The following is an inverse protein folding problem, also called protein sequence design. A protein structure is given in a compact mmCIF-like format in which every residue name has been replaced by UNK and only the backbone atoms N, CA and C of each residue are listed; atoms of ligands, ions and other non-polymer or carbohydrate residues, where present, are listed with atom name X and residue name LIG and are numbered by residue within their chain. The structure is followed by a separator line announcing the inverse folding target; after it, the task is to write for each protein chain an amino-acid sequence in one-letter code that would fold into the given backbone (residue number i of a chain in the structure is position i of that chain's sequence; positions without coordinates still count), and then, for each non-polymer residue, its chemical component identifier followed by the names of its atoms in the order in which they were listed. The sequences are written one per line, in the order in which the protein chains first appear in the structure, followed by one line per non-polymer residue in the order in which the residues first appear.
data_IF_598996237255
#
_entry.id   IF_598996237255
#
_cell.length_a   1.000
_cell.length_b   1.000
_cell.length_c   1.000
_cell.angle_alpha   90.00
_cell.angle_beta   90.00
_cell.angle_gamma   90.00
#
_symmetry.space_group_name_H-M   'P 1'
#
loop_
_entity.id
_entity.type
_entity.pdbx_description
1 polymer ?
#
# COMPACT_ATOMS: atom_id res chain seq x y z
N UNK A 1 32.50 43.33 55.16
CA UNK A 1 32.53 42.47 54.32
C UNK A 1 31.90 40.84 53.89
N UNK A 2 31.23 40.44 55.38
CA UNK A 2 30.58 39.22 55.06
C UNK A 2 29.02 39.43 54.47
N UNK A 3 28.44 40.38 54.30
CA UNK A 3 27.15 40.87 53.91
C UNK A 3 27.11 40.62 52.35
N UNK A 4 28.32 40.87 51.63
CA UNK A 4 28.22 40.92 49.87
C UNK A 4 28.93 39.76 49.05
N UNK A 5 29.05 39.05 49.97
CA UNK A 5 29.00 37.47 49.52
C UNK A 5 28.02 36.72 49.50
N UNK A 6 27.23 36.78 50.39
CA UNK A 6 25.89 36.45 50.68
C UNK A 6 24.69 36.53 49.88
N UNK A 7 24.96 38.19 49.62
CA UNK A 7 23.99 38.59 48.53
C UNK A 7 24.17 38.25 47.25
N UNK A 8 25.71 38.54 46.57
CA UNK A 8 25.92 37.83 45.47
C UNK A 8 25.77 36.38 45.32
N UNK A 9 25.85 35.50 46.34
CA UNK A 9 25.15 33.77 46.23
C UNK A 9 23.77 33.97 45.98
N UNK A 10 22.94 34.56 46.75
CA UNK A 10 21.34 34.98 46.33
C UNK A 10 20.64 35.40 45.19
N UNK A 11 21.86 35.99 45.08
CA UNK A 11 22.05 36.91 43.05
C UNK A 11 22.06 35.83 41.96
N UNK A 12 22.91 35.34 42.54
CA UNK A 12 23.13 34.00 41.46
C UNK A 12 22.62 32.72 41.73
N UNK A 13 21.67 32.74 43.10
CA UNK A 13 20.67 31.09 42.60
C UNK A 13 19.34 31.73 42.13
N UNK A 14 19.37 33.02 42.27
CA UNK A 14 17.89 33.69 41.84
C UNK A 14 17.80 33.31 40.13
N UNK A 15 18.87 34.05 39.84
CA UNK A 15 18.92 34.14 38.19
C UNK A 15 18.95 31.95 37.56
N UNK A 16 20.06 31.35 38.11
CA UNK A 16 20.35 30.15 38.43
C UNK A 16 19.12 29.09 38.33
N UNK A 17 18.16 29.59 39.12
CA UNK A 17 16.71 29.15 39.40
C UNK A 17 15.68 29.51 37.92
N UNK A 18 16.14 30.75 38.13
CA UNK A 18 15.10 31.56 37.01
C UNK A 18 15.37 30.62 35.58
N UNK A 19 16.98 30.25 35.13
CA UNK A 19 17.64 29.82 33.81
C UNK A 19 16.48 28.38 34.12
N UNK A 20 16.42 27.52 35.02
CA UNK A 20 16.82 26.23 34.76
C UNK A 20 15.21 26.14 34.99
N UNK A 21 14.19 26.97 35.65
CA UNK A 21 12.74 26.83 35.78
C UNK A 21 12.60 27.49 33.98
N UNK A 22 13.14 27.98 33.62
CA UNK A 22 12.47 28.40 32.07
C UNK A 22 13.22 27.24 31.47
N UNK A 23 13.79 26.64 31.37
CA UNK A 23 14.35 25.12 30.40
C UNK A 23 13.22 24.39 30.72
N UNK A 24 12.61 24.01 32.20
CA UNK A 24 12.07 23.01 32.54
C UNK A 24 10.11 22.85 31.84
N UNK A 25 10.22 24.49 31.60
CA UNK A 25 8.60 24.85 31.00
C UNK A 25 8.99 24.91 30.11
N UNK A 26 9.72 25.05 29.05
CA UNK A 26 9.64 24.97 27.67
C UNK A 26 10.21 23.57 26.90
N UNK A 27 10.95 22.68 28.20
CA UNK A 27 10.64 21.08 27.92
C UNK A 27 9.69 21.01 27.84
N UNK A 28 9.02 20.61 29.12
CA UNK A 28 7.20 20.12 29.27
C UNK A 28 6.58 20.56 27.87
N UNK A 29 6.49 22.17 27.68
CA UNK A 29 5.81 22.83 26.53
C UNK A 29 6.13 22.12 25.04
N UNK A 30 7.55 21.46 24.80
CA UNK A 30 7.82 20.87 23.77
C UNK A 30 7.06 19.14 23.71
N UNK A 31 7.47 18.72 25.23
CA UNK A 31 6.48 17.19 24.94
C UNK A 31 5.29 17.16 24.89
N UNK A 32 4.45 18.46 25.17
CA UNK A 32 2.86 18.48 25.22
C UNK A 32 2.67 18.58 23.94
N UNK A 33 3.79 19.53 22.76
CA UNK A 33 3.20 19.62 21.63
C UNK A 33 3.31 18.60 20.83
N UNK A 34 4.48 17.59 21.25
CA UNK A 34 4.48 16.16 20.47
C UNK A 34 3.84 15.34 20.45
N UNK A 35 3.42 14.98 21.93
CA UNK A 35 2.32 14.04 22.14
C UNK A 35 1.19 14.63 21.26
N UNK A 36 0.72 15.78 21.56
CA UNK A 36 -0.39 15.97 20.90
C UNK A 36 -0.42 16.24 18.99
N UNK A 37 0.57 16.14 18.63
CA UNK A 37 0.83 16.05 17.38
C UNK A 37 0.88 14.41 16.92
N UNK A 38 1.66 13.96 18.09
CA UNK A 38 1.20 12.25 17.96
C UNK A 38 -0.05 12.27 17.57
N UNK A 39 -1.11 12.36 18.32
CA UNK A 39 -2.24 11.92 18.61
C UNK A 39 -2.95 12.19 17.01
N UNK A 40 -2.53 13.51 16.90
CA UNK A 40 -3.32 13.70 15.40
C UNK A 40 -2.53 12.82 14.21
N UNK A 41 -1.11 12.39 14.18
CA UNK A 41 -0.73 11.55 13.16
C UNK A 41 -1.29 10.55 13.36
N UNK A 42 -1.80 9.40 14.67
CA UNK A 42 -2.77 8.42 15.02
C UNK A 42 -4.05 8.61 14.03
N UNK A 43 -4.77 9.83 14.38
CA UNK A 43 -6.08 10.03 13.86
C UNK A 43 -6.04 10.08 12.46
N UNK A 44 -4.83 10.79 11.88
CA UNK A 44 -4.54 10.64 10.11
C UNK A 44 -4.20 9.58 9.66
N UNK A 45 -3.45 8.51 10.55
CA UNK A 45 -3.46 7.12 9.48
C UNK A 45 -4.26 6.15 9.55
N UNK A 46 -4.97 6.50 11.24
CA UNK A 46 -6.28 5.65 11.07
C UNK A 46 -7.43 5.97 10.03
N UNK A 47 -7.68 7.32 9.87
CA UNK A 47 -8.58 7.88 8.73
C UNK A 47 -8.05 7.28 7.41
N UNK A 48 -7.27 7.32 7.13
CA UNK A 48 -5.91 6.88 6.17
C UNK A 48 -6.21 5.29 5.59
N UNK A 49 -5.79 4.43 6.57
CA UNK A 49 -6.79 2.89 6.96
C UNK A 49 -8.32 2.79 6.30
N UNK A 50 -8.64 3.53 7.19
CA UNK A 50 -10.52 3.65 6.96
C UNK A 50 -10.97 3.61 5.53
N UNK A 51 -10.28 4.83 4.86
CA UNK A 51 -10.38 4.87 3.36
C UNK A 51 -10.00 4.28 2.30
N UNK A 52 -8.49 3.18 2.53
CA UNK A 52 -7.73 2.01 2.05
C UNK A 52 -8.75 0.92 1.92
N UNK A 53 -9.58 0.12 3.15
CA UNK A 53 -10.40 -0.91 3.69
C UNK A 53 -11.16 -1.26 2.57
N UNK A 54 -12.06 -0.20 1.71
CA UNK A 54 -13.21 -0.46 1.05
C UNK A 54 -12.53 -0.87 -0.63
N UNK A 55 -11.16 0.14 -1.12
CA UNK A 55 -10.94 0.20 -2.13
C UNK A 55 -9.71 -1.73 -1.93
N UNK A 56 -9.11 -1.92 -1.18
CA UNK A 56 -8.64 -3.19 -0.87
C UNK A 56 -9.89 -4.57 -1.01
N UNK A 57 -10.73 -4.04 -0.80
CA UNK A 57 -11.97 -5.69 -0.89
C UNK A 57 -12.14 -5.33 -1.92
N UNK A 58 -12.34 -3.92 -2.64
CA UNK A 58 -12.61 -3.82 -4.25
C UNK A 58 -11.86 -4.79 -5.18
N UNK A 59 -10.49 -4.58 -4.61
CA UNK A 59 -9.32 -5.52 -5.59
C UNK A 59 -9.36 -6.61 -5.39
N UNK A 60 -9.80 -6.85 -4.18
CA UNK A 60 -9.63 -8.35 -3.77
C UNK A 60 -10.89 -9.52 -5.07
N UNK A 61 -12.22 -8.58 -4.40
CA UNK A 61 -13.18 -9.11 -5.45
C UNK A 61 -13.03 -9.00 -6.86
N UNK A 62 -12.44 -8.43 -7.41
CA UNK A 62 -12.15 -7.99 -9.10
C UNK A 62 -10.81 -9.24 -9.24
N UNK A 63 -10.23 -9.28 -8.43
CA UNK A 63 -8.68 -10.46 -8.32
C UNK A 63 -9.36 -12.34 -8.65
N UNK A 64 -10.41 -12.24 -7.41
CA UNK A 64 -11.15 -13.58 -7.53
C UNK A 64 -11.99 -13.55 -8.84
N UNK A 65 -12.79 -13.01 -8.90
CA UNK A 65 -13.25 -12.98 -10.15
C UNK A 65 -12.56 -13.01 -11.91
N UNK A 66 -10.98 -12.49 -11.77
CA UNK A 66 -10.31 -12.73 -13.28
C UNK A 66 -9.66 -14.19 -12.45
N UNK A 67 -9.54 -14.58 -11.75
CA UNK A 67 -9.42 -15.75 -11.48
C UNK A 67 -10.05 -16.91 -11.66
N UNK A 68 -11.33 -16.40 -11.39
CA UNK A 68 -12.33 -17.81 -11.63
C UNK A 68 -12.45 -17.80 -13.58
N UNK A 69 -12.51 -16.59 -14.29
CA UNK A 69 -12.60 -16.42 -15.28
C UNK A 69 -11.14 -17.18 -16.22
N UNK A 70 -9.88 -16.49 -15.30
CA UNK A 70 -9.15 -17.38 -16.09
C UNK A 70 -8.97 -18.70 -15.84
N UNK A 71 -9.74 -19.79 -15.02
CA UNK A 71 -9.89 -21.31 -15.13
C UNK A 71 -10.47 -21.69 -15.88
N UNK A 72 -11.84 -20.37 -15.95
CA UNK A 72 -12.78 -20.73 -17.64
C UNK A 72 -12.07 -20.68 -18.46
N UNK A 73 -11.35 -19.61 -19.07
CA UNK A 73 -10.53 -19.85 -20.18
C UNK A 73 -9.52 -21.05 -20.49
N UNK A 74 -8.54 -21.41 -19.54
CA UNK A 74 -8.36 -22.45 -19.25
C UNK A 74 -8.43 -24.05 -19.94
N UNK A 75 -10.15 -24.27 -19.42
CA UNK A 75 -10.85 -25.13 -19.73
C UNK A 75 -11.54 -25.12 -20.67
N UNK A 76 -11.50 -23.85 -21.33
CA UNK A 76 -11.81 -23.86 -22.86
C UNK A 76 -10.88 -24.23 -24.26
N UNK A 77 -9.29 -23.95 -23.84
CA UNK A 77 -8.58 -24.21 -24.18
C UNK A 77 -7.88 -25.29 -24.21
N UNK A 78 -8.68 -26.75 -23.87
CA UNK A 78 -8.40 -28.25 -23.55
C UNK A 78 -8.12 -28.79 -24.83
N UNK A 79 -8.16 -30.17 -25.23
CA UNK A 79 -8.22 -30.64 -26.20
C UNK A 79 -9.64 -31.26 -27.07
N UNK A 80 -10.19 -31.86 -25.73
CA UNK A 80 -11.80 -31.90 -25.53
C UNK A 80 -12.86 -31.55 -25.16
N UNK A 81 -12.57 -29.98 -25.12
CA UNK A 81 -13.79 -28.99 -25.44
C UNK A 81 -14.02 -28.33 -26.54
N UNK A 82 -15.55 -27.94 -26.61
CA UNK A 82 -15.97 -27.24 -27.46
C UNK A 82 -15.01 -25.56 -27.53
N UNK A 83 -14.13 -25.00 -27.72
CA UNK A 83 -13.82 -23.79 -28.36
C UNK A 83 -15.06 -23.08 -28.78
N UNK A 84 -15.11 -21.84 -27.81
CA UNK A 84 -16.21 -20.62 -28.79
C UNK A 84 -14.94 -19.50 -28.00
N UNK A 85 -14.75 -18.84 -29.49
CA UNK A 85 -13.85 -17.75 -29.87
C UNK A 85 -14.17 -16.22 -29.22
N UNK A 86 -15.60 -15.96 -29.36
CA UNK A 86 -16.80 -14.81 -28.71
C UNK A 86 -16.81 -15.23 -27.20
N UNK A 87 -16.89 -16.31 -27.01
CA UNK A 87 -17.39 -16.49 -25.51
C UNK A 87 -15.41 -16.10 -24.59
N UNK A 88 -14.47 -16.98 -25.23
CA UNK A 88 -13.45 -16.63 -24.77
C UNK A 88 -12.43 -15.22 -24.87
N UNK A 89 -12.84 -14.34 -25.67
CA UNK A 89 -12.59 -12.70 -25.86
C UNK A 89 -13.40 -12.25 -25.08
N UNK A 90 -14.66 -12.51 -24.56
CA UNK A 90 -15.53 -12.02 -23.87
C UNK A 90 -14.96 -12.06 -22.06
N UNK A 91 -14.37 -13.23 -21.51
CA UNK A 91 -13.67 -13.65 -20.51
C UNK A 91 -12.33 -13.02 -20.80
N UNK A 92 -11.80 -13.09 -21.20
CA UNK A 92 -10.69 -11.97 -21.11
C UNK A 92 -10.81 -10.79 -21.00
N UNK A 93 -11.64 -9.88 -21.57
CA UNK A 93 -12.03 -8.51 -21.44
C UNK A 93 -12.11 -8.30 -20.46
N UNK A 94 -13.49 -9.11 -19.72
CA UNK A 94 -13.85 -9.23 -18.04
C UNK A 94 -12.95 -9.67 -17.22
N UNK A 95 -11.63 -9.98 -17.66
CA UNK A 95 -10.72 -10.51 -16.71
C UNK A 95 -9.69 -9.21 -16.77
N UNK A 96 -9.64 -8.12 -17.66
CA UNK A 96 -8.97 -7.24 -17.32
C UNK A 96 -9.03 -6.18 -16.58
N UNK A 97 -8.40 -6.28 -15.42
CA UNK A 97 -8.74 -5.16 -14.67
C UNK A 97 -7.25 -4.72 -14.23
N UNK A 98 -7.44 -3.25 -13.66
CA UNK A 98 -6.08 -2.54 -12.94
C UNK A 98 -6.44 -2.75 -11.85
N UNK A 99 -5.45 -3.76 -11.64
CA UNK A 99 -5.94 -4.73 -9.67
C UNK A 99 -4.79 -3.56 -8.97
N UNK A 100 -3.53 -2.73 -9.54
CA UNK A 100 -2.83 -2.49 -8.81
C UNK A 100 -3.26 -1.53 -7.27
N UNK A 101 -3.33 -1.81 -6.15
CA UNK A 101 -3.48 -1.01 -5.03
C UNK A 101 -2.33 0.29 -4.56
N UNK A 102 -2.91 1.27 -5.10
CA UNK A 102 -2.28 2.46 -4.16
C UNK A 102 -2.80 3.26 -3.30
N UNK A 103 -2.25 2.66 -1.96
CA UNK A 103 -2.72 2.92 -0.80
C UNK A 103 -2.10 4.42 0.03
N UNK A 104 -3.27 5.15 0.84
CA UNK A 104 -2.65 6.17 1.26
C UNK A 104 -1.61 6.26 2.22
N UNK A 105 -0.36 6.62 2.19
CA UNK A 105 0.79 6.62 2.74
C UNK A 105 1.20 7.77 3.43
N UNK A 106 0.93 8.98 2.77
CA UNK A 106 1.32 10.21 3.03
C UNK A 106 1.20 10.77 4.82
N UNK A 107 0.22 10.26 5.59
CA UNK A 107 0.22 10.41 7.18
C UNK A 107 1.65 9.45 8.02
N UNK A 108 1.57 8.86 7.22
CA UNK A 108 2.76 7.45 8.08
C UNK A 108 4.05 8.23 7.53
N UNK A 109 4.24 8.38 6.38
CA UNK A 109 5.68 9.16 6.03
C UNK A 109 5.71 10.16 6.67
N UNK A 110 5.00 11.16 7.07
CA UNK A 110 5.34 12.06 7.50
C UNK A 110 5.40 12.50 9.34
N UNK A 111 4.77 11.08 9.80
CA UNK A 111 4.87 10.78 11.23
C UNK A 111 6.39 10.70 11.33
N UNK A 112 6.70 9.20 10.71
CA UNK A 112 8.13 8.55 10.83
C UNK A 112 9.29 9.70 10.19
N UNK A 113 8.83 10.51 8.90
CA UNK A 113 9.78 11.48 8.64
C UNK A 113 10.51 12.25 9.83
N UNK A 114 9.32 12.68 10.17
CA UNK A 114 9.45 13.68 11.87
C UNK A 114 10.18 12.96 12.69
N UNK A 115 9.81 11.67 13.14
CA UNK A 115 10.56 10.56 14.21
C UNK A 115 9.48 10.93 15.27
N UNK A 116 8.14 11.43 15.23
CA UNK A 116 6.87 11.65 16.15
C UNK A 116 6.79 9.94 16.12
N UNK A 117 6.39 9.41 15.37
CA UNK A 117 5.93 7.78 15.63
C UNK A 117 6.86 6.68 15.90
N UNK A 118 8.33 7.15 15.42
CA UNK A 118 9.47 6.26 15.58
C UNK A 118 10.03 6.35 17.40
N UNK A 119 10.11 7.89 18.03
CA UNK A 119 10.74 8.21 18.67
C UNK A 119 9.70 8.54 20.41
N UNK A 120 8.17 8.61 20.03
CA UNK A 120 7.41 9.04 21.12
C UNK A 120 6.29 7.96 20.36
N UNK A 121 6.13 7.33 20.07
CA UNK A 121 4.78 6.55 19.65
C UNK A 121 4.62 5.50 20.70
N UNK A 122 3.54 4.52 20.75
CA UNK A 122 3.67 3.69 21.73
C UNK A 122 4.07 2.25 21.02
N UNK A 123 5.56 2.09 21.13
CA UNK A 123 5.85 0.76 20.71
C UNK A 123 5.68 -0.22 19.95
N UNK A 124 4.57 -0.65 20.44
CA UNK A 124 3.53 -1.89 19.86
C UNK A 124 2.73 -1.77 18.80
N UNK A 125 1.81 -0.38 18.97
CA UNK A 125 0.74 0.56 18.21
C UNK A 125 1.66 0.96 16.69
N UNK A 126 3.05 1.41 17.08
CA UNK A 126 4.15 2.08 15.94
C UNK A 126 4.68 0.60 15.18
N UNK A 127 4.72 -0.54 15.68
CA UNK A 127 5.06 -1.36 15.02
C UNK A 127 4.55 -2.12 14.32
N UNK A 128 3.08 -2.41 14.21
CA UNK A 128 1.95 -2.76 14.03
C UNK A 128 1.57 -1.80 12.49
N UNK A 129 1.43 -0.71 12.96
CA UNK A 129 1.69 0.18 11.78
C UNK A 129 2.39 0.20 10.67
N UNK A 130 3.46 0.27 11.02
CA UNK A 130 5.12 0.07 10.22
C UNK A 130 5.22 -1.01 9.31
N UNK A 131 4.52 -2.08 9.56
CA UNK A 131 4.23 -3.77 9.31
C UNK A 131 3.22 -3.69 8.21
N UNK A 132 1.86 -2.93 8.10
CA UNK A 132 1.20 -2.59 7.68
C UNK A 132 1.43 -2.23 6.22
N UNK A 133 2.41 -0.91 6.44
CA UNK A 133 2.89 0.31 5.26
C UNK A 133 4.05 -0.42 4.63
N UNK A 134 4.99 -0.97 5.86
CA UNK A 134 6.91 -1.60 4.74
C UNK A 134 6.70 -2.68 4.68
N UNK A 135 5.42 -3.57 4.86
CA UNK A 135 5.25 -4.88 4.70
C UNK A 135 4.30 -5.33 3.64
N UNK A 136 2.97 -5.07 3.82
CA UNK A 136 2.03 -5.32 3.58
C UNK A 136 1.36 -5.01 2.18
N UNK A 137 1.39 -3.29 2.38
CA UNK A 137 0.91 -2.26 1.38
C UNK A 137 2.46 -2.28 0.30
N UNK A 138 3.33 -2.64 0.78
CA UNK A 138 4.35 -3.15 -0.39
C UNK A 138 4.31 -4.01 -1.21
N UNK A 139 3.91 -5.20 -0.46
CA UNK A 139 3.83 -6.29 -1.15
C UNK A 139 2.84 -6.58 -2.25
N UNK A 140 1.09 -6.15 -1.63
CA UNK A 140 0.03 -5.68 -2.34
C UNK A 140 0.28 -4.87 -3.89
N UNK A 141 1.53 -3.65 -3.62
CA UNK A 141 1.37 -2.31 -4.52
C UNK A 141 2.36 -3.37 -5.95
N UNK A 142 3.43 -3.92 -5.13
CA UNK A 142 4.63 -4.83 -6.08
C UNK A 142 3.75 -5.94 -6.74
N UNK A 143 2.72 -6.89 -5.93
CA UNK A 143 2.14 -7.98 -6.54
C UNK A 143 1.49 -7.61 -7.65
N UNK A 144 0.39 -6.04 -7.67
CA UNK A 144 -0.09 -5.42 -8.68
C UNK A 144 0.69 -5.24 -9.85
N UNK A 145 1.76 -4.48 -9.85
CA UNK A 145 2.72 -3.84 -10.36
C UNK A 145 3.25 -5.17 -11.40
N UNK A 146 3.58 -6.24 -11.00
CA UNK A 146 4.09 -7.69 -11.87
C UNK A 146 2.72 -8.43 -12.22
N UNK A 147 1.49 -7.84 -11.73
CA UNK A 147 0.63 -8.53 -12.88
C UNK A 147 -0.06 -7.44 -14.22
N UNK A 148 -0.30 -6.61 -13.74
CA UNK A 148 0.07 -5.30 -14.77
C UNK A 148 0.93 -5.10 -15.81
N UNK A 149 2.69 -5.11 -15.06
CA UNK A 149 3.56 -5.41 -16.26
C UNK A 149 3.59 -6.77 -17.12
N UNK A 150 2.71 -7.88 -16.75
CA UNK A 150 2.59 -9.32 -16.93
C UNK A 150 1.22 -9.01 -18.13
N UNK A 151 0.64 -8.95 -17.70
CA UNK A 151 -0.80 -8.58 -18.77
C UNK A 151 -0.14 -7.29 -19.89
N UNK A 152 0.36 -6.47 -19.80
CA UNK A 152 0.82 -5.43 -20.70
C UNK A 152 1.48 -5.87 -21.75
N UNK A 153 2.65 -6.84 -21.00
CA UNK A 153 3.48 -7.94 -22.40
C UNK A 153 2.69 -8.71 -22.66
N UNK A 154 2.04 -9.68 -22.14
CA UNK A 154 1.37 -11.17 -23.00
C UNK A 154 0.37 -11.22 -23.59
N UNK A 155 -1.04 -10.00 -23.09
CA UNK A 155 -2.35 -9.73 -23.50
C UNK A 155 -2.21 -9.44 -25.33
N UNK A 156 -0.93 -8.25 -25.49
CA UNK A 156 -1.66 -7.46 -26.56
C UNK A 156 -0.55 -8.49 -27.68
N UNK A 157 0.69 -9.44 -27.38
CA UNK A 157 1.13 -10.75 -28.05
C UNK A 157 0.36 -11.57 -28.32
N UNK A 158 -0.89 -11.84 -27.70
CA UNK A 158 -1.73 -12.88 -28.06
C UNK A 158 -3.20 -12.42 -28.83
N UNK A 159 -3.18 -11.18 -28.47
CA UNK A 159 -4.23 -10.22 -29.52
C UNK A 159 -3.94 -9.42 -31.07
N UNK A 160 -2.84 -9.43 -30.73
CA UNK A 160 -1.99 -8.21 -32.08
C UNK A 160 -1.33 -9.28 -32.88
N UNK A 161 -0.77 -10.44 -32.51
CA UNK A 161 -0.23 -11.41 -33.42
C UNK A 161 -0.91 -11.96 -34.20
N UNK A 162 -0.73 -12.59 -35.35
CA UNK A 162 -1.55 -12.51 -36.54
C UNK A 162 -2.20 -13.77 -35.71
N UNK A 163 -3.51 -13.51 -35.40
CA UNK A 163 -4.57 -14.20 -34.63
C UNK A 163 -5.02 -15.40 -35.46
N UNK A 164 -5.09 -15.24 -37.05
CA UNK A 164 -5.51 -15.98 -38.08
C UNK A 164 -4.59 -17.44 -38.39
N UNK A 165 -2.99 -16.64 -37.90
CA UNK A 165 -1.65 -17.86 -37.87
C UNK A 165 -1.20 -18.37 -36.98
N UNK A 166 -1.77 -18.13 -35.84
CA UNK A 166 -1.20 -18.79 -34.54
C UNK A 166 -1.45 -20.53 -34.76
N UNK A 167 -0.09 -21.44 -34.92
CA UNK A 167 -0.28 -22.46 -34.84
C UNK A 167 -1.42 -23.46 -34.51
N UNK A 168 -1.57 -23.06 -32.86
CA UNK A 168 -2.73 -23.72 -32.27
C UNK A 168 -4.03 -23.37 -32.97
N UNK A 169 -4.69 -22.56 -33.54
CA UNK A 169 -5.72 -21.79 -33.90
C UNK A 169 -5.68 -22.60 -35.43
N UNK A 170 -4.77 -22.74 -36.13
CA UNK A 170 -4.75 -23.23 -36.94
C UNK A 170 -4.86 -25.23 -37.18
N UNK A 171 -4.34 -25.78 -36.33
CA UNK A 171 -4.20 -26.92 -35.76
C UNK A 171 -5.88 -27.41 -35.43
N UNK A 172 -6.57 -26.40 -34.73
CA UNK A 172 -7.69 -26.36 -34.49
C UNK A 172 -8.64 -26.55 -35.40
N UNK A 173 -8.69 -25.36 -36.74
CA UNK A 173 -9.61 -25.04 -37.14
C UNK A 173 -9.47 -26.25 -38.62
N UNK A 174 -8.36 -27.26 -38.77
CA UNK A 174 -7.59 -28.16 -39.52
C UNK A 174 -8.70 -29.53 -39.25
N UNK A 175 -8.97 -29.47 -37.58
CA UNK A 175 -9.09 -30.96 -37.09
C UNK A 175 -10.89 -30.93 -37.37
N UNK A 176 -11.19 -29.29 -37.23
CA UNK A 176 -12.89 -29.31 -37.15
C UNK A 176 -13.22 -29.33 -38.86
N UNK A 177 -12.46 -28.76 -39.82
CA UNK A 177 -12.39 -28.96 -41.20
C UNK A 177 -12.61 -30.20 -41.62
N UNK A 178 -12.23 -32.18 -41.28
CA UNK A 178 -11.61 -32.75 -40.86
C UNK A 178 -12.51 -33.75 -40.44
N UNK A 179 -13.35 -33.32 -39.96
CA UNK A 179 -14.59 -34.14 -39.56
C UNK A 179 -15.95 -33.72 -39.98
N UNK A 180 -16.12 -33.21 -41.03
CA UNK A 180 -17.29 -33.36 -41.91
C UNK A 180 -16.59 -33.43 -43.30
#
# INVERSE_FOLDING_TARGET
MKNTFARGGIEFLAVFLGIGLSFSVEEWREDAQIKNRLKSDYINIKKDLEKDLPYLERIALEQENAHEKSKLMIEMLRPDSSFNYQNYMKLNDESNGDNTFFGAQSSYDVSVASGRLTYFGNDELSNEIGKIYSHHYYRIHYNGELLDETYSRVVPRLVTGPSINHPLVQKKNLILIRSH
#
